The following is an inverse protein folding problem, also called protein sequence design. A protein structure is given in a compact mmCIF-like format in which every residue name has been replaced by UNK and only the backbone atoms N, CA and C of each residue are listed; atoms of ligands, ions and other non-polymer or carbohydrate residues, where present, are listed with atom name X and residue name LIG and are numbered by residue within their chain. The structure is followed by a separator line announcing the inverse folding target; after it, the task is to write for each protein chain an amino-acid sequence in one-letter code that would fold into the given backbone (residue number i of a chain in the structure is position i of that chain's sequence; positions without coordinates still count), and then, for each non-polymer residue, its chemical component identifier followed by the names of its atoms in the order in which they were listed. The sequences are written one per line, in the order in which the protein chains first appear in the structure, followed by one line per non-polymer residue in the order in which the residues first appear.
data_IF_062492676045
#
_entry.id   IF_062492676045
#
_cell.length_a   1.000
_cell.length_b   1.000
_cell.length_c   1.000
_cell.angle_alpha   90.00
_cell.angle_beta   90.00
_cell.angle_gamma   90.00
#
_symmetry.space_group_name_H-M   'P 1'
#
loop_
_entity.id
_entity.type
_entity.pdbx_description
1 polymer ?
#
# COMPACT_ATOMS: atom_id res chain seq x y z
N UNK A 1 -57.72 51.31 1.01
CA UNK A 1 -56.66 51.14 0.14
C UNK A 1 -55.63 51.10 1.20
N UNK A 2 -54.62 49.90 1.18
CA UNK A 2 -53.54 50.26 1.62
C UNK A 2 -52.83 48.66 1.27
N UNK A 3 -51.56 48.33 1.03
CA UNK A 3 -50.83 49.11 2.19
C UNK A 3 -48.90 48.57 0.87
N UNK A 4 -47.79 49.64 1.20
CA UNK A 4 -46.87 49.80 0.62
C UNK A 4 -46.11 48.22 0.83
N UNK A 5 -45.31 48.22 -0.45
CA UNK A 5 -44.32 47.44 -0.70
C UNK A 5 -42.98 47.51 0.27
N UNK A 6 -42.12 46.59 0.86
CA UNK A 6 -40.87 46.84 1.79
C UNK A 6 -39.74 45.32 0.97
N UNK A 7 -38.58 45.95 0.75
CA UNK A 7 -37.54 45.13 0.21
C UNK A 7 -37.08 44.13 1.71
N UNK A 8 -36.36 42.94 1.50
CA UNK A 8 -35.92 42.18 2.16
C UNK A 8 -34.50 41.60 1.54
N UNK A 9 -33.25 42.14 1.03
CA UNK A 9 -32.34 41.78 0.67
C UNK A 9 -31.45 42.55 1.87
N UNK A 10 -30.66 41.75 2.56
CA UNK A 10 -29.49 42.64 3.43
C UNK A 10 -28.77 41.77 4.13
N UNK A 11 -29.00 40.30 4.51
CA UNK A 11 -28.23 39.56 5.44
C UNK A 11 -27.31 38.35 4.79
N UNK A 12 -27.96 38.00 3.59
CA UNK A 12 -26.64 37.16 2.87
C UNK A 12 -25.58 37.72 2.14
N UNK A 13 -25.35 38.83 1.83
CA UNK A 13 -24.17 39.03 1.40
C UNK A 13 -23.34 39.39 2.21
N UNK A 14 -23.35 40.39 3.53
CA UNK A 14 -22.37 40.83 4.65
C UNK A 14 -21.73 39.11 5.19
N UNK A 15 -22.11 38.03 5.77
CA UNK A 15 -22.30 36.76 5.75
C UNK A 15 -21.20 36.27 4.92
N UNK A 16 -21.61 36.40 3.50
CA UNK A 16 -20.44 35.88 2.63
C UNK A 16 -18.92 36.71 2.58
N UNK A 17 -19.13 37.95 2.63
CA UNK A 17 -17.74 38.56 2.72
C UNK A 17 -17.09 38.57 3.94
N UNK A 18 -17.36 38.02 5.41
CA UNK A 18 -16.84 38.13 6.33
C UNK A 18 -16.52 36.58 6.60
N UNK A 19 -16.61 35.96 5.97
CA UNK A 19 -16.20 34.50 5.42
C UNK A 19 -14.78 34.49 4.85
N UNK A 20 -14.73 35.01 3.70
CA UNK A 20 -13.78 35.51 2.71
C UNK A 20 -12.86 36.12 3.44
N UNK A 21 -13.07 36.92 3.92
CA UNK A 21 -11.91 37.80 4.83
C UNK A 21 -11.37 37.19 5.90
N UNK A 22 -12.09 36.01 6.80
CA UNK A 22 -11.61 35.45 7.52
C UNK A 22 -10.18 34.36 7.20
N UNK A 23 -11.01 33.62 5.89
CA UNK A 23 -9.93 32.72 5.18
C UNK A 23 -8.80 32.89 4.56
N UNK A 24 -9.09 34.41 3.68
CA UNK A 24 -7.64 35.22 3.40
C UNK A 24 -6.73 35.52 4.27
N UNK A 25 -7.55 36.06 5.40
CA UNK A 25 -6.52 36.54 6.67
C UNK A 25 -5.58 35.02 7.64
N UNK A 26 -6.47 33.95 7.33
CA UNK A 26 -5.54 32.86 7.87
C UNK A 26 -4.44 32.14 6.37
N UNK A 27 -4.81 32.52 5.43
CA UNK A 27 -3.94 31.99 4.18
C UNK A 27 -2.56 32.96 4.37
N UNK A 28 -2.53 34.50 4.68
CA UNK A 28 -1.82 34.99 4.85
C UNK A 28 -0.64 34.66 5.85
N UNK A 29 -1.47 34.34 7.27
CA UNK A 29 -0.60 34.20 8.20
C UNK A 29 -0.23 32.65 8.08
N UNK A 30 -0.61 31.76 7.15
CA UNK A 30 0.06 30.58 7.26
C UNK A 30 1.61 30.47 6.60
N UNK A 31 1.40 31.48 5.26
CA UNK A 31 2.69 31.62 4.41
C UNK A 31 3.39 32.56 4.96
N UNK A 32 3.03 33.25 5.99
CA UNK A 32 4.09 34.27 6.58
C UNK A 32 4.97 33.19 7.89
N UNK A 33 3.79 32.06 8.32
CA UNK A 33 4.72 31.11 8.97
C UNK A 33 5.98 30.37 8.19
N UNK A 34 5.39 30.12 7.20
CA UNK A 34 5.85 29.35 5.90
C UNK A 34 7.43 29.95 5.51
N UNK A 35 7.79 30.90 5.49
CA UNK A 35 8.54 32.03 5.07
C UNK A 35 9.63 32.01 5.90
N UNK A 36 9.23 32.09 7.20
CA UNK A 36 10.63 32.58 8.33
C UNK A 36 10.93 30.93 9.14
N UNK A 37 10.71 29.64 8.66
CA UNK A 37 11.61 29.02 9.01
C UNK A 37 12.46 28.32 7.85
N UNK A 38 13.99 29.05 8.62
CA UNK A 38 15.11 28.85 7.89
C UNK A 38 15.37 27.05 8.53
N UNK A 39 16.23 26.06 7.53
CA UNK A 39 16.52 25.04 8.04
C UNK A 39 18.20 25.26 8.63
N UNK A 40 18.13 24.85 9.65
CA UNK A 40 19.26 25.06 10.38
C UNK A 40 20.89 24.33 9.42
N UNK A 41 22.18 24.58 9.27
CA UNK A 41 22.98 23.93 9.11
C UNK A 41 23.42 22.54 9.83
N UNK A 42 23.49 21.80 9.68
CA UNK A 42 24.10 20.84 10.22
C UNK A 42 25.33 20.93 11.01
N UNK A 43 25.74 21.48 11.60
CA UNK A 43 27.64 21.62 12.01
C UNK A 43 28.10 20.09 12.58
N UNK A 44 28.58 19.41 11.88
CA UNK A 44 29.40 18.20 11.98
C UNK A 44 30.25 18.79 13.42
N UNK A 45 30.50 17.41 14.53
CA UNK A 45 32.00 17.69 15.25
C UNK A 45 32.92 17.14 15.12
N UNK A 46 33.72 18.18 14.96
CA UNK A 46 34.93 17.63 14.64
C UNK A 46 36.09 17.63 16.51
N UNK A 47 36.73 16.48 16.18
CA UNK A 47 37.79 16.18 17.22
C UNK A 47 38.93 15.82 16.80
N UNK A 48 40.11 16.48 17.93
CA UNK A 48 41.37 16.63 17.64
C UNK A 48 42.10 15.63 18.46
N UNK A 49 43.50 14.98 17.43
CA UNK A 49 44.55 14.73 18.39
C UNK A 49 45.28 13.63 19.20
N UNK A 50 45.71 12.35 18.44
CA UNK A 50 46.86 11.89 18.94
C UNK A 50 47.78 12.29 20.20
N UNK A 51 48.53 11.21 20.94
CA UNK A 51 49.79 10.30 20.15
C UNK A 51 49.84 8.61 20.87
N UNK A 52 50.99 8.04 20.18
CA UNK A 52 51.21 6.62 20.36
C UNK A 52 52.77 7.00 21.33
N UNK A 53 53.28 5.49 22.19
CA UNK A 53 54.73 5.03 21.91
C UNK A 53 54.57 3.80 21.80
N UNK A 54 55.81 3.04 20.93
CA UNK A 54 56.09 2.02 20.20
C UNK A 54 56.23 0.75 21.17
N UNK A 55 56.30 -0.54 21.23
CA UNK A 55 57.67 -0.99 21.23
C UNK A 55 57.10 -2.52 20.09
N UNK A 56 58.08 -2.58 19.13
CA UNK A 56 58.18 -3.86 18.17
C UNK A 56 58.33 -5.08 19.32
N UNK A 57 57.95 -6.08 18.07
CA UNK A 57 58.53 -7.44 17.96
C UNK A 57 57.63 -8.11 16.63
N UNK A 58 58.81 -8.24 15.72
CA UNK A 58 58.46 -9.34 14.54
C UNK A 58 57.87 -10.64 14.57
N UNK A 59 57.06 -10.82 13.56
CA UNK A 59 56.46 -12.15 13.45
C UNK A 59 56.11 -12.12 11.92
N UNK A 60 56.52 -13.11 11.26
CA UNK A 60 56.29 -13.74 10.45
C UNK A 60 54.79 -13.54 9.38
N UNK A 61 54.83 -13.10 8.20
CA UNK A 61 53.38 -12.19 7.44
C UNK A 61 52.28 -13.87 7.46
N UNK A 62 51.21 -13.61 7.54
CA UNK A 62 49.97 -14.34 6.76
C UNK A 62 50.33 -14.50 5.63
N UNK A 63 49.98 -15.24 5.14
CA UNK A 63 49.72 -15.28 3.30
C UNK A 63 48.69 -14.29 2.64
N UNK A 64 49.56 -13.47 1.84
CA UNK A 64 49.23 -12.51 0.63
C UNK A 64 47.43 -13.12 0.18
N UNK A 65 46.40 -12.75 0.69
CA UNK A 65 45.15 -13.15 -0.32
C UNK A 65 45.86 -11.92 -1.33
N UNK A 66 45.14 -12.41 -2.46
CA UNK A 66 44.73 -11.65 -3.64
C UNK A 66 44.81 -10.35 -2.86
N UNK A 67 45.41 -8.99 -2.85
CA UNK A 67 44.26 -7.87 -3.17
C UNK A 67 43.94 -7.85 -4.67
N UNK A 68 42.19 -7.79 -4.48
CA UNK A 68 41.44 -6.84 -5.55
C UNK A 68 42.03 -6.05 -5.61
N UNK A 69 42.33 -5.50 -7.42
CA UNK A 69 42.80 -4.57 -7.53
C UNK A 69 41.63 -3.54 -7.76
N UNK A 70 42.35 -2.33 -7.07
CA UNK A 70 41.29 -0.90 -7.37
C UNK A 70 41.19 -0.62 -8.72
N UNK A 71 40.12 -1.56 -9.18
CA UNK A 71 39.57 -0.99 -10.52
C UNK A 71 38.45 0.00 -9.92
N UNK A 72 38.03 0.52 -11.00
CA UNK A 72 36.86 1.45 -11.06
C UNK A 72 35.83 0.37 -10.90
N UNK A 73 34.88 0.37 -9.68
CA UNK A 73 33.72 -0.59 -9.66
C UNK A 73 33.47 -0.41 -10.81
N UNK A 74 33.41 -1.25 -11.79
CA UNK A 74 32.23 -1.54 -13.11
C UNK A 74 30.97 -2.08 -12.51
N UNK A 75 29.56 -0.71 -12.24
CA UNK A 75 28.88 -1.09 -11.90
C UNK A 75 28.08 -2.40 -12.35
N UNK A 76 27.84 -3.78 -11.81
CA UNK A 76 27.55 -4.91 -12.29
C UNK A 76 25.89 -4.61 -13.25
N UNK A 77 26.58 -4.66 -14.28
CA UNK A 77 24.54 -5.13 -15.29
C UNK A 77 23.93 -5.50 -14.72
N UNK A 78 24.02 -6.41 -14.07
CA UNK A 78 22.43 -7.22 -13.21
C UNK A 78 22.64 -6.59 -11.80
N UNK A 79 21.33 -7.03 -11.51
CA UNK A 79 20.92 -6.54 -10.27
C UNK A 79 20.01 -7.33 -9.86
N UNK A 80 19.95 -8.11 -8.32
CA UNK A 80 19.05 -8.80 -7.95
C UNK A 80 17.57 -8.43 -7.11
N UNK A 81 16.44 -9.18 -7.84
CA UNK A 81 15.53 -8.76 -7.57
C UNK A 81 14.47 -10.11 -7.12
N UNK A 82 13.13 -9.81 -6.53
CA UNK A 82 12.55 -10.94 -6.06
C UNK A 82 11.09 -10.47 -6.61
N UNK A 83 10.20 -11.64 -6.99
CA UNK A 83 9.32 -11.52 -7.20
C UNK A 83 8.14 -11.39 -6.30
N UNK A 84 7.44 -10.14 -6.77
CA UNK A 84 6.24 -9.81 -5.88
C UNK A 84 4.96 -10.60 -6.34
N UNK A 85 4.69 -10.93 -7.54
CA UNK A 85 3.54 -10.87 -8.14
C UNK A 85 3.46 -12.69 -7.31
N UNK A 86 2.20 -13.51 -7.56
CA UNK A 86 1.68 -14.61 -7.14
C UNK A 86 2.41 -16.19 -8.22
N UNK A 87 2.44 -15.62 -9.36
CA UNK A 87 3.41 -16.71 -10.17
C UNK A 87 3.46 -15.65 -11.67
N UNK A 88 4.81 -16.17 -12.27
CA UNK A 88 4.99 -15.86 -13.39
C UNK A 88 5.05 -16.90 -13.99
N UNK A 89 4.33 -17.70 -15.28
CA UNK A 89 4.53 -18.47 -15.87
C UNK A 89 5.80 -18.44 -17.15
N UNK A 90 6.91 -18.63 -17.04
CA UNK A 90 7.46 -18.70 -18.19
C UNK A 90 7.96 -19.62 -19.25
N UNK A 91 8.47 -19.54 -20.41
CA UNK A 91 8.10 -21.24 -20.87
C UNK A 91 9.35 -22.09 -20.35
N UNK A 92 9.04 -22.97 -19.99
CA UNK A 92 9.77 -24.41 -19.46
C UNK A 92 10.03 -23.77 -18.09
N UNK A 93 9.54 -22.56 -17.38
CA UNK A 93 9.76 -22.33 -15.68
C UNK A 93 8.78 -21.72 -15.13
N UNK A 94 8.22 -21.74 -14.26
CA UNK A 94 7.10 -20.81 -13.11
C UNK A 94 7.90 -20.10 -11.64
N UNK A 95 8.26 -19.00 -12.50
CA UNK A 95 8.07 -18.29 -10.73
C UNK A 95 6.94 -18.24 -9.72
N UNK A 96 7.41 -18.03 -8.35
CA UNK A 96 6.61 -17.69 -7.11
C UNK A 96 6.90 -16.35 -6.85
N UNK A 97 5.92 -16.45 -5.64
CA UNK A 97 6.00 -15.00 -4.79
C UNK A 97 7.88 -15.50 -3.95
N UNK A 98 8.27 -14.56 -3.95
CA UNK A 98 9.71 -14.60 -3.03
C UNK A 98 10.88 -15.39 -4.19
N UNK A 99 10.73 -15.83 -5.23
CA UNK A 99 11.72 -16.34 -6.17
C UNK A 99 12.74 -15.44 -6.60
N UNK A 100 14.14 -15.75 -6.32
CA UNK A 100 15.09 -14.63 -6.91
C UNK A 100 15.35 -14.64 -8.05
N UNK A 101 15.85 -13.44 -9.19
CA UNK A 101 15.87 -13.13 -10.32
C UNK A 101 16.85 -12.34 -10.58
N UNK A 102 17.82 -12.37 -11.26
CA UNK A 102 18.64 -11.25 -12.11
C UNK A 102 18.56 -10.36 -13.22
N UNK A 103 17.90 -9.39 -13.16
CA UNK A 103 17.58 -8.34 -14.07
C UNK A 103 18.88 -7.90 -15.10
N UNK A 104 18.71 -7.69 -16.12
CA UNK A 104 19.99 -6.89 -17.29
C UNK A 104 19.42 -5.94 -17.34
N UNK A 105 20.11 -4.49 -16.55
CA UNK A 105 19.74 -3.14 -16.36
C UNK A 105 20.03 -2.75 -18.32
N UNK A 106 21.14 -3.24 -18.55
CA UNK A 106 21.30 -2.91 -19.76
C UNK A 106 20.30 -2.92 -21.06
N UNK A 107 19.36 -3.88 -20.66
CA UNK A 107 18.15 -4.16 -21.43
C UNK A 107 16.93 -3.98 -20.91
N UNK A 108 16.86 -3.71 -19.60
CA UNK A 108 15.57 -3.51 -19.05
C UNK A 108 15.48 -2.11 -19.18
N UNK A 109 14.23 -1.19 -18.67
CA UNK A 109 13.30 -0.35 -18.55
C UNK A 109 12.01 -0.42 -18.06
N UNK A 110 11.27 0.68 -18.12
CA UNK A 110 10.03 0.91 -17.19
C UNK A 110 9.18 0.01 -17.40
N UNK A 111 8.80 -0.14 -19.20
CA UNK A 111 7.88 -1.46 -19.78
C UNK A 111 7.82 -2.46 -19.58
N UNK A 112 8.96 -2.83 -19.50
CA UNK A 112 9.94 -4.46 -19.34
C UNK A 112 10.95 -4.80 -18.15
N UNK A 113 11.19 -5.89 -17.92
CA UNK A 113 12.24 -6.38 -17.52
C UNK A 113 12.75 -7.37 -17.98
N UNK A 114 14.19 -7.59 -18.20
CA UNK A 114 15.03 -8.72 -19.26
C UNK A 114 15.11 -9.72 -17.53
N UNK A 115 15.12 -10.46 -17.20
CA UNK A 115 15.66 -11.34 -16.08
C UNK A 115 16.72 -12.58 -16.94
N UNK A 116 17.41 -13.00 -16.09
CA UNK A 116 17.99 -14.43 -15.62
C UNK A 116 17.36 -14.91 -14.55
N UNK A 117 17.24 -16.70 -14.96
CA UNK A 117 16.73 -17.31 -13.13
C UNK A 117 17.82 -17.82 -12.71
N UNK A 118 19.29 -17.63 -12.61
CA UNK A 118 20.65 -18.50 -12.78
C UNK A 118 21.48 -16.66 -12.53
N UNK A 119 22.57 -17.00 -11.58
CA UNK A 119 23.64 -15.55 -11.40
C UNK A 119 24.31 -15.65 -12.31
N UNK A 120 24.15 -14.39 -13.66
CA UNK A 120 24.75 -14.63 -14.77
C UNK A 120 26.48 -14.79 -14.26
N UNK A 121 27.12 -14.00 -13.54
CA UNK A 121 28.62 -14.68 -13.37
C UNK A 121 29.08 -16.35 -12.77
N UNK A 122 28.08 -16.74 -12.25
CA UNK A 122 28.40 -18.29 -12.24
C UNK A 122 27.92 -19.19 -13.52
N UNK A 123 26.69 -18.40 -14.13
CA UNK A 123 25.97 -19.55 -15.93
C UNK A 123 25.82 -18.08 -16.48
N UNK A 124 27.17 -17.74 -17.50
CA UNK A 124 27.04 -17.17 -18.38
C UNK A 124 26.56 -17.74 -19.62
N UNK A 125 25.56 -16.53 -20.36
CA UNK A 125 25.01 -17.36 -21.01
C UNK A 125 23.79 -17.99 -20.57
N UNK A 126 23.16 -17.89 -19.44
CA UNK A 126 21.29 -18.11 -19.41
C UNK A 126 20.19 -17.90 -19.69
N UNK A 127 19.62 -18.22 -19.77
CA UNK A 127 18.07 -17.79 -21.19
C UNK A 127 17.72 -16.96 -20.64
N UNK A 128 17.46 -15.75 -21.01
CA UNK A 128 16.99 -14.43 -20.31
C UNK A 128 15.58 -14.92 -20.65
N UNK A 129 14.31 -13.79 -19.80
CA UNK A 129 13.44 -13.70 -20.07
C UNK A 129 12.30 -12.35 -19.85
N UNK A 130 11.76 -12.01 -20.67
CA UNK A 130 11.42 -10.77 -20.66
C UNK A 130 9.76 -10.65 -19.62
N UNK A 131 9.95 -10.30 -18.39
CA UNK A 131 8.80 -9.65 -17.20
C UNK A 131 8.47 -8.16 -17.25
N UNK A 132 6.99 -8.25 -16.93
CA UNK A 132 6.08 -6.76 -16.21
C UNK A 132 7.13 -6.44 -15.22
N UNK A 133 7.56 -5.44 -15.54
CA UNK A 133 8.48 -4.51 -13.84
C UNK A 133 7.83 -5.09 -12.50
N UNK A 134 6.52 -4.64 -12.87
CA UNK A 134 5.94 -4.05 -11.49
C UNK A 134 6.03 -5.49 -10.89
N UNK A 135 6.08 -6.48 -11.25
CA UNK A 135 6.17 -8.21 -10.92
C UNK A 135 7.03 -8.68 -9.86
N UNK A 136 8.31 -7.36 -9.71
CA UNK A 136 9.57 -7.59 -9.56
C UNK A 136 9.60 -6.59 -8.22
N UNK A 137 10.49 -6.48 -7.50
CA UNK A 137 10.99 -5.55 -5.98
C UNK A 137 12.35 -6.21 -6.15
N UNK A 138 13.32 -4.79 -6.10
CA UNK A 138 15.04 -4.99 -5.53
C UNK A 138 15.09 -6.21 -4.12
N UNK A 139 16.08 -7.17 -4.56
CA UNK A 139 16.36 -7.97 -3.26
C UNK A 139 16.10 -7.15 -2.16
N UNK A 140 16.85 -5.48 -1.94
CA UNK A 140 16.75 -5.13 -0.37
C UNK A 140 15.09 -4.68 0.39
N UNK A 141 14.71 -4.20 -1.25
CA UNK A 141 12.94 -3.91 -0.48
C UNK A 141 11.87 -5.40 -0.15
N UNK A 142 12.71 -6.14 -0.79
CA UNK A 142 11.81 -7.45 -0.44
C UNK A 142 11.19 -8.01 1.00
N UNK A 143 12.23 -8.00 2.18
CA UNK A 143 11.69 -7.79 3.29
C UNK A 143 10.45 -7.27 4.20
N UNK A 144 10.17 -6.03 3.28
CA UNK A 144 8.76 -5.62 3.40
C UNK A 144 7.49 -6.37 2.94
N UNK A 145 7.95 -6.40 1.92
CA UNK A 145 6.79 -6.84 0.99
C UNK A 145 6.52 -9.05 1.68
N UNK A 146 7.48 -9.77 1.75
CA UNK A 146 7.22 -11.14 2.79
C UNK A 146 7.24 -10.66 3.92
N UNK A 147 7.19 -9.88 4.62
CA UNK A 147 6.74 -9.91 6.19
C UNK A 147 5.21 -9.74 5.62
N UNK A 148 4.32 -8.55 4.91
CA UNK A 148 3.19 -8.64 4.72
C UNK A 148 2.07 -9.51 3.93
N UNK A 149 3.41 -10.00 3.05
CA UNK A 149 2.38 -10.99 1.89
C UNK A 149 2.98 -12.19 1.42
N UNK A 150 3.74 -12.98 2.84
CA UNK A 150 4.10 -14.19 2.44
C UNK A 150 2.61 -15.23 3.16
N UNK A 151 1.91 -14.84 3.25
CA UNK A 151 0.82 -15.92 4.53
C UNK A 151 -0.18 -15.71 3.13
N UNK A 152 -1.10 -16.93 2.26
CA UNK A 152 -2.23 -17.07 1.71
C UNK A 152 -3.25 -16.57 2.62
N UNK A 153 -4.35 -15.85 2.33
CA UNK A 153 -4.51 -15.27 0.59
C UNK A 153 -3.78 -14.37 0.41
N UNK A 154 -3.10 -13.46 1.25
CA UNK A 154 -2.23 -12.04 1.05
C UNK A 154 -1.32 -12.17 -0.15
N UNK A 155 -0.26 -13.70 -0.40
CA UNK A 155 0.50 -13.62 -1.12
C UNK A 155 -0.32 -13.66 -2.54
N UNK A 156 -1.16 -14.21 -3.15
CA UNK A 156 -2.15 -14.33 -4.32
C UNK A 156 -2.16 -12.65 -4.95
N UNK A 157 -2.47 -11.63 -3.92
CA UNK A 157 -2.59 -10.66 -4.68
C UNK A 157 -1.75 -9.93 -5.75
N UNK A 158 -2.27 -9.10 -6.40
CA UNK A 158 -1.57 -8.67 -7.50
C UNK A 158 -0.54 -7.58 -6.91
N UNK A 159 0.41 -7.56 -7.38
CA UNK A 159 1.24 -6.67 -7.46
C UNK A 159 0.76 -5.04 -7.01
N UNK A 160 0.30 -4.76 -7.48
CA UNK A 160 -0.35 -3.30 -7.56
C UNK A 160 -1.32 -3.26 -6.42
N UNK A 161 -2.45 -4.35 -6.00
CA UNK A 161 -2.79 -4.32 -5.00
C UNK A 161 -1.97 -3.85 -3.63
N UNK A 162 -0.87 -5.31 -3.28
CA UNK A 162 0.24 -5.03 -2.34
C UNK A 162 0.90 -4.13 -2.54
N UNK A 163 0.96 -2.87 -3.22
CA UNK A 163 1.66 -1.32 -3.57
C UNK A 163 1.05 -0.61 -2.79
N UNK A 164 -0.39 -0.81 -3.26
CA UNK A 164 -1.17 0.06 -2.40
C UNK A 164 -1.54 -0.03 -0.84
N UNK A 165 -1.77 -1.13 -0.72
CA UNK A 165 -1.38 -1.93 0.57
C UNK A 165 -0.62 -1.11 1.71
N UNK A 166 0.70 -1.68 1.29
CA UNK A 166 1.83 -0.85 1.63
C UNK A 166 1.77 1.09 1.85
N UNK A 167 1.24 1.45 0.48
CA UNK A 167 1.33 3.14 0.73
C UNK A 167 0.42 3.35 1.98
N UNK A 168 -0.51 2.30 2.13
CA UNK A 168 -1.61 3.07 3.38
C UNK A 168 -0.80 3.71 4.60
N UNK A 169 -0.63 4.50 5.00
CA UNK A 169 0.11 5.43 5.47
C UNK A 169 -0.88 5.51 6.71
N UNK A 170 -2.53 5.59 6.62
CA UNK A 170 -3.41 6.43 7.64
C UNK A 170 -2.91 5.65 8.98
N UNK A 171 -2.88 7.25 9.85
CA UNK A 171 -2.61 6.69 11.40
C UNK A 171 -3.90 7.64 12.09
N UNK A 172 -4.77 7.36 12.72
CA UNK A 172 -5.71 7.72 13.57
C UNK A 172 -4.98 7.39 15.21
N UNK A 173 -3.57 7.45 16.00
CA UNK A 173 -3.30 7.11 16.55
C UNK A 173 -2.77 5.67 17.02
N UNK A 174 -3.27 4.69 15.26
CA UNK A 174 -3.11 3.28 16.01
C UNK A 174 -2.12 3.26 14.41
N UNK A 175 -1.50 1.93 14.27
CA UNK A 175 -0.88 1.82 12.99
C UNK A 175 -1.21 0.14 12.52
N UNK A 176 -1.74 -0.05 11.63
CA UNK A 176 -2.59 -1.03 11.20
C UNK A 176 -1.31 -1.65 10.26
N UNK A 177 -1.34 -3.09 9.91
CA UNK A 177 -0.83 -4.34 9.11
C UNK A 177 -1.91 -5.36 9.13
N UNK A 178 -1.16 -6.01 7.59
CA UNK A 178 -1.41 -7.17 7.34
C UNK A 178 -1.25 -8.10 9.04
N UNK A 179 -2.03 -9.19 8.53
CA UNK A 179 -1.74 -10.04 9.86
C UNK A 179 -0.78 -11.14 8.82
N UNK A 180 0.09 -11.02 10.20
CA UNK A 180 1.44 -12.32 10.07
C UNK A 180 0.91 -13.51 11.21
N UNK A 181 -0.68 -13.63 11.06
CA UNK A 181 -1.22 -15.30 11.61
C UNK A 181 -1.99 -15.56 10.60
N UNK A 182 -1.29 -17.36 10.52
CA UNK A 182 -1.85 -17.46 9.29
C UNK A 182 -3.41 -17.98 9.85
N UNK A 183 -3.97 -18.48 10.72
CA UNK A 183 -5.29 -18.27 10.26
C UNK A 183 -6.22 -16.90 10.37
N UNK A 184 -5.30 -16.31 10.93
CA UNK A 184 -6.48 -14.63 11.23
C UNK A 184 -6.49 -14.47 9.09
N UNK A 185 -4.95 -14.36 8.51
CA UNK A 185 -4.77 -14.34 7.40
C UNK A 185 -6.15 -14.85 5.76
N UNK A 186 -7.00 -16.16 6.70
CA UNK A 186 -7.89 -16.55 6.13
C UNK A 186 -9.35 -15.57 5.89
N UNK A 187 -9.29 -14.99 7.23
CA UNK A 187 -10.53 -14.33 7.50
C UNK A 187 -10.66 -12.79 7.17
N UNK A 188 -9.19 -12.29 6.67
CA UNK A 188 -8.82 -11.08 6.01
C UNK A 188 -8.78 -10.07 5.25
N UNK A 189 -9.73 -11.28 4.35
CA UNK A 189 -9.58 -10.87 2.81
C UNK A 189 -11.18 -11.33 1.98
N UNK A 190 -11.44 -10.50 0.93
CA UNK A 190 -12.62 -11.29 0.31
C UNK A 190 -12.70 -10.28 -0.95
N UNK A 191 -13.36 -11.18 -2.06
CA UNK A 191 -13.55 -10.62 -3.39
C UNK A 191 -14.43 -10.65 -4.10
N UNK A 192 -14.82 -9.60 -4.94
CA UNK A 192 -16.37 -9.48 -5.46
C UNK A 192 -15.98 -8.31 -6.58
N UNK A 193 -17.67 -8.14 -7.12
CA UNK A 193 -17.67 -6.72 -8.36
C UNK A 193 -18.36 -5.88 -6.93
N UNK A 194 -17.22 -5.21 -5.84
CA UNK A 194 -18.33 -4.80 -5.14
C UNK A 194 -19.12 -3.18 -5.45
N UNK A 195 -18.58 -2.21 -6.53
CA UNK A 195 -19.12 -1.46 -7.17
C UNK A 195 -20.07 -1.50 -8.71
N UNK A 196 -19.85 -2.49 -8.72
CA UNK A 196 -20.43 -3.44 -9.51
C UNK A 196 -20.06 -2.70 -11.11
N UNK A 197 -19.04 -2.44 -11.57
CA UNK A 197 -18.44 -2.03 -12.82
C UNK A 197 -18.09 -3.44 -13.20
N UNK A 198 -18.21 -4.28 -13.29
CA UNK A 198 -17.82 -5.72 -13.65
C UNK A 198 -16.52 -6.07 -13.22
N UNK A 199 -15.55 -5.33 -12.86
CA UNK A 199 -13.80 -5.44 -12.45
C UNK A 199 -13.95 -6.63 -11.08
N UNK A 200 -13.12 -6.79 -11.06
CA UNK A 200 -12.72 -7.53 -9.96
C UNK A 200 -11.93 -6.79 -8.71
N UNK A 201 -12.83 -6.27 -7.54
CA UNK A 201 -12.45 -6.00 -6.18
C UNK A 201 -12.10 -6.68 -4.98
N UNK A 202 -11.37 -5.98 -4.34
CA UNK A 202 -10.78 -6.52 -3.10
C UNK A 202 -11.22 -5.94 -1.41
N UNK A 203 -11.54 -7.07 -0.68
CA UNK A 203 -11.79 -5.78 0.80
C UNK A 203 -10.62 -6.89 1.61
N UNK A 204 -10.40 -5.87 2.79
CA UNK A 204 -9.14 -6.24 2.86
C UNK A 204 -9.42 -5.96 4.63
N UNK A 205 -8.74 -6.49 5.21
CA UNK A 205 -8.67 -5.92 7.29
C UNK A 205 -6.96 -5.78 7.34
N UNK A 206 -6.76 -4.75 7.89
CA UNK A 206 -5.41 -4.43 8.20
C UNK A 206 -5.87 -4.85 9.80
N UNK A 207 -4.68 -5.11 10.67
CA UNK A 207 -4.81 -5.23 11.94
C UNK A 207 -4.06 -4.47 12.78
N UNK A 208 -3.97 -3.94 14.17
CA UNK A 208 -3.69 -3.23 15.24
C UNK A 208 -3.61 -4.63 15.99
N UNK A 209 -2.45 -5.30 16.44
CA UNK A 209 -2.56 -6.58 17.23
C UNK A 209 -2.38 -6.44 18.50
N UNK A 210 -1.82 -5.26 18.55
CA UNK A 210 -1.68 -4.98 20.63
C UNK A 210 -3.29 -4.30 21.19
N UNK A 211 -3.91 -3.64 19.76
CA UNK A 211 -5.01 -2.92 20.64
C UNK A 211 -6.76 -3.71 19.95
N UNK A 212 -6.08 -4.68 19.28
CA UNK A 212 -7.16 -5.78 19.10
C UNK A 212 -8.31 -5.29 18.32
N UNK A 213 -7.84 -3.97 17.38
CA UNK A 213 -8.77 -3.16 16.15
C UNK A 213 -7.98 -3.72 14.98
N UNK A 214 -9.14 -3.26 13.65
CA UNK A 214 -8.73 -3.56 12.84
C UNK A 214 -9.13 -2.11 11.82
N UNK A 215 -8.76 -2.11 10.39
CA UNK A 215 -9.17 -1.12 9.61
C UNK A 215 -9.89 -2.06 8.36
N UNK A 216 -11.00 -2.15 7.63
CA UNK A 216 -11.55 -2.54 6.22
C UNK A 216 -11.36 -1.56 5.37
N UNK A 217 -10.47 -1.95 4.30
CA UNK A 217 -10.10 -1.22 3.14
C UNK A 217 -11.14 -2.18 1.80
N UNK A 218 -11.83 -1.42 1.36
CA UNK A 218 -12.42 -1.78 0.26
C UNK A 218 -11.40 -0.92 -0.77
N UNK A 219 -10.99 -1.79 -1.70
CA UNK A 219 -10.07 -1.26 -2.94
C UNK A 219 -11.14 -2.12 -4.50
N UNK A 220 -11.03 -1.09 -5.11
CA UNK A 220 -11.97 -1.30 -6.64
C UNK A 220 -10.83 -1.18 -7.44
N UNK A 221 -11.29 -1.05 -8.65
CA UNK A 221 -10.07 -1.04 -9.77
C UNK A 221 -11.28 0.24 -10.81
N UNK A 222 -9.91 1.02 -10.77
CA UNK A 222 -10.22 1.98 -12.25
C UNK A 222 -10.43 1.31 -13.36
N UNK A 223 -11.68 1.34 -13.98
CA UNK A 223 -11.65 1.05 -15.66
C UNK A 223 -10.42 1.26 -16.58
N UNK A 224 -10.30 2.43 -16.50
CA UNK A 224 -9.13 3.48 -17.32
C UNK A 224 -7.94 2.45 -17.16
N UNK A 225 -7.24 2.48 -16.12
CA UNK A 225 -6.06 2.51 -15.88
C UNK A 225 -5.58 1.16 -15.43
N UNK A 226 -6.47 0.39 -15.11
CA UNK A 226 -6.47 -1.07 -14.43
C UNK A 226 -6.07 -1.03 -12.96
N UNK A 227 -5.80 0.29 -12.37
CA UNK A 227 -5.03 0.28 -10.60
C UNK A 227 -6.26 0.42 -9.88
N UNK A 228 -5.80 -0.71 -8.66
CA UNK A 228 -6.45 -0.45 -7.95
C UNK A 228 -6.16 0.97 -7.32
N UNK A 229 -7.80 1.27 -6.20
CA UNK A 229 -7.45 2.42 -5.49
C UNK A 229 -8.58 2.23 -3.99
N UNK A 230 -8.15 2.66 -3.21
CA UNK A 230 -9.21 2.77 -1.95
C UNK A 230 -10.40 3.46 -2.55
N UNK A 231 -11.47 2.55 -2.54
CA UNK A 231 -12.77 3.35 -2.72
C UNK A 231 -13.76 2.80 -0.85
N UNK A 232 -12.97 2.84 -0.07
CA UNK A 232 -13.56 2.86 1.40
C UNK A 232 -12.76 2.42 2.27
N UNK A 233 -13.06 2.85 3.65
CA UNK A 233 -11.99 2.73 4.39
C UNK A 233 -12.77 2.75 5.96
N UNK A 234 -13.13 1.71 7.00
CA UNK A 234 -13.67 1.98 7.74
C UNK A 234 -12.92 1.50 9.38
N UNK A 235 -12.52 2.08 10.60
CA UNK A 235 -12.18 1.45 11.89
C UNK A 235 -13.01 0.68 12.46
N UNK A 236 -12.78 -0.21 13.10
CA UNK A 236 -13.57 -0.87 13.95
C UNK A 236 -12.83 -0.98 15.52
N UNK A 237 -13.54 -0.95 16.30
CA UNK A 237 -12.82 -0.75 17.63
C UNK A 237 -12.54 -2.89 17.88
N UNK A 238 -12.85 -3.96 17.10
CA UNK A 238 -12.53 -4.76 17.41
C UNK A 238 -12.23 -5.87 16.02
N UNK A 239 -11.56 -7.23 16.75
CA UNK A 239 -11.00 -7.71 15.17
C UNK A 239 -12.19 -8.67 14.32
N UNK A 240 -12.59 -7.68 13.60
CA UNK A 240 -13.45 -7.88 12.38
C UNK A 240 -13.41 -9.14 11.79
N UNK A 241 -14.02 -10.01 11.18
CA UNK A 241 -13.55 -11.06 9.82
C UNK A 241 -14.68 -10.27 8.76
N UNK A 242 -13.86 -10.73 7.26
CA UNK A 242 -14.49 -10.44 6.40
C UNK A 242 -15.19 -12.04 5.03
N UNK A 243 -16.23 -11.87 4.50
CA UNK A 243 -16.56 -12.31 3.54
C UNK A 243 -17.83 -11.54 2.73
N UNK A 244 -17.00 -12.44 1.03
CA UNK A 244 -17.78 -11.71 0.01
C UNK A 244 -19.06 -12.24 -0.34
N UNK A 245 -20.31 -11.31 -0.12
CA UNK A 245 -21.72 -12.16 -0.86
C UNK A 245 -21.48 -11.59 -2.52
N UNK A 246 -22.75 -12.26 -2.96
CA UNK A 246 -22.82 -12.09 -4.15
C UNK A 246 -23.94 -11.01 -4.61
N UNK A 247 -24.36 -10.08 -5.20
CA UNK A 247 -25.61 -9.69 -6.20
C UNK A 247 -27.36 -10.91 -5.82
N UNK A 248 -28.11 -10.65 -5.39
CA UNK A 248 -29.35 -11.04 -4.93
C UNK A 248 -29.12 -12.16 -3.31
N UNK A 249 -27.74 -11.79 -2.87
CA UNK A 249 -27.97 -12.51 -1.67
C UNK A 249 -28.97 -12.13 -0.76
N UNK A 250 -29.41 -12.29 -0.04
CA UNK A 250 -30.72 -12.07 0.87
C UNK A 250 -29.40 -10.91 2.31
N UNK A 251 -30.09 -10.35 2.35
CA UNK A 251 -29.73 -9.25 2.92
C UNK A 251 -30.56 -8.37 4.32
N UNK A 252 -30.17 -7.98 5.07
CA UNK A 252 -30.87 -6.88 5.61
C UNK A 252 -30.45 -4.94 5.54
N UNK A 253 -31.24 -4.51 4.92
CA UNK A 253 -31.06 -3.04 3.91
C UNK A 253 -32.09 -2.24 4.87
N UNK A 254 -31.95 -1.92 6.17
CA UNK A 254 -32.62 -1.17 6.54
C UNK A 254 -34.33 -1.29 6.72
N UNK A 255 -34.71 -2.70 6.50
CA UNK A 255 -35.87 -3.49 6.59
C UNK A 255 -36.00 -4.52 7.85
N UNK A 256 -37.57 -4.65 7.53
CA UNK A 256 -38.01 -6.04 8.84
C UNK A 256 -37.71 -7.33 7.63
N UNK A 257 -37.80 -7.20 7.01
CA UNK A 257 -37.80 -8.91 6.33
C UNK A 257 -35.94 -8.91 4.96
N UNK A 258 -35.24 -10.04 4.79
CA UNK A 258 -34.68 -9.93 3.61
C UNK A 258 -34.59 -9.51 2.53
N UNK A 259 -34.19 -8.59 2.00
CA UNK A 259 -33.91 -7.66 0.64
C UNK A 259 -33.20 -8.59 -0.17
N UNK A 260 -33.09 -8.78 -1.50
CA UNK A 260 -31.60 -9.22 -2.50
C UNK A 260 -30.87 -7.93 -2.81
N UNK A 261 -29.04 -8.18 -2.21
CA UNK A 261 -28.61 -7.40 -2.32
C UNK A 261 -28.42 -6.78 -4.14
N UNK A 262 -28.43 -5.28 -4.30
CA UNK A 262 -28.46 -5.03 -5.44
C UNK A 262 -26.96 -5.46 -6.02
N UNK A 263 -25.84 -5.56 -5.74
CA UNK A 263 -24.51 -5.55 -5.98
C UNK A 263 -23.88 -6.93 -5.32
N UNK A 264 -22.55 -7.65 -5.60
CA UNK A 264 -22.12 -7.99 -4.40
C UNK A 264 -21.55 -6.76 -3.43
N UNK A 265 -21.40 -7.43 -1.92
CA UNK A 265 -20.93 -6.76 -0.94
C UNK A 265 -20.50 -7.95 0.34
N UNK A 266 -20.20 -7.11 0.88
CA UNK A 266 -18.86 -7.80 2.06
C UNK A 266 -19.80 -7.88 3.29
N UNK A 267 -19.61 -9.04 4.17
CA UNK A 267 -20.52 -9.44 5.51
C UNK A 267 -18.71 -9.08 6.67
N UNK A 268 -19.15 -8.40 7.35
CA UNK A 268 -17.93 -7.19 8.13
C UNK A 268 -18.24 -8.16 9.39
N UNK A 269 -17.83 -9.23 10.46
CA UNK A 269 -18.14 -10.00 11.63
C UNK A 269 -17.53 -9.78 12.71
N UNK A 270 -18.17 -9.10 13.55
CA UNK A 270 -17.00 -9.11 14.74
C UNK A 270 -17.64 -10.04 15.70
N UNK A 271 -17.18 -9.74 17.19
CA UNK A 271 -18.05 -10.42 18.31
C UNK A 271 -19.30 -10.57 18.44
N UNK A 272 -19.52 -8.53 18.50
CA UNK A 272 -21.10 -8.90 18.99
C UNK A 272 -21.73 -8.38 17.94
N UNK A 273 -21.09 -8.17 16.71
CA UNK A 273 -22.17 -7.56 15.14
C UNK A 273 -21.49 -7.91 14.20
N UNK A 274 -22.68 -8.10 13.09
CA UNK A 274 -22.69 -8.48 11.81
C UNK A 274 -23.33 -7.95 11.01
N UNK A 275 -22.29 -6.94 9.89
CA UNK A 275 -22.37 -6.07 9.07
C UNK A 275 -22.21 -5.87 7.63
N UNK A 276 -23.52 -5.71 6.72
CA UNK A 276 -23.09 -5.70 5.35
C UNK A 276 -22.98 -4.39 5.08
N UNK A 277 -21.69 -4.35 4.29
CA UNK A 277 -21.16 -3.21 3.31
C UNK A 277 -21.28 -3.10 2.13
N UNK A 278 -22.19 -2.36 1.07
CA UNK A 278 -22.71 -2.39 0.09
C UNK A 278 -22.87 -1.22 -0.42
N UNK A 279 -21.69 -1.21 -2.07
CA UNK A 279 -21.93 0.27 -2.73
C UNK A 279 -23.70 0.77 -3.09
N UNK A 280 -23.86 1.77 -3.10
CA UNK A 280 -25.05 2.48 -3.57
C UNK A 280 -24.47 3.32 -4.90
N UNK A 281 -24.52 2.50 -5.51
CA UNK A 281 -25.04 2.84 -7.43
C UNK A 281 -25.48 4.34 -7.16
N UNK A 282 -26.68 4.36 -6.54
CA UNK A 282 -26.99 5.72 -6.81
C UNK A 282 -27.08 7.47 -5.85
N UNK A 283 -25.63 6.77 -4.55
CA UNK A 283 -25.34 7.74 -4.08
C UNK A 283 -24.05 7.65 -3.84
N UNK A 284 -23.08 6.82 -5.02
CA UNK A 284 -22.22 6.80 -5.23
C UNK A 284 -21.09 6.13 -3.86
N UNK A 285 -21.76 5.50 -2.95
CA UNK A 285 -20.66 5.72 -2.05
C UNK A 285 -21.40 4.05 -1.38
N UNK A 286 -20.09 3.53 -0.39
CA UNK A 286 -20.33 2.41 0.49
C UNK A 286 -21.27 2.61 1.57
N UNK A 287 -22.53 1.90 1.98
CA UNK A 287 -23.44 1.69 2.86
C UNK A 287 -23.54 0.83 3.60
N UNK A 288 -23.43 0.91 5.28
CA UNK A 288 -23.21 -0.24 6.38
C UNK A 288 -24.86 -0.81 6.74
N UNK A 289 -25.06 -1.70 6.77
CA UNK A 289 -26.38 -2.47 7.48
C UNK A 289 -26.36 -3.53 8.43
N UNK A 290 -27.27 -3.19 9.43
CA UNK A 290 -26.66 -4.41 10.09
C UNK A 290 -27.55 -5.47 9.83
N UNK A 291 -26.72 -6.81 10.25
CA UNK A 291 -27.54 -8.09 9.90
C UNK A 291 -28.09 -8.99 10.94
N UNK A 292 -29.06 -9.00 11.34
CA UNK A 292 -29.74 -9.63 12.11
C UNK A 292 -30.53 -11.43 12.37
#
# INVERSE_FOLDING_TARGET
MENSGKAKGSSTSIVVITVLALVLAAGALFLWQYRNTTPEPVVAPVAAAIPVPEKTTSAPAPPVEPQEPEGEEEESPYSEYRVVANSIVLPGAKLLFGDKVFADERKSGSTRKIILLKNPYRYPGGTAYQVNPGSLIEEYRFEEYKNNFSLAPFSELSPAVKSVLLAENYSDGNKYSITQNAERAGVCLATGDFDGDGMKDIAVLMDNNEKQVCRLLILCTNKATRQPYVAFAENYADRMKVHGFRKRASVFMNTQHFVPAPQDGIIVRGEDVVLAVIYDSSLQKFKTYYQE
#
